data_IF_451484846479
#
_entry.id   IF_451484846479
#
_cell.length_a   1.000
_cell.length_b   1.000
_cell.length_c   1.000
_cell.angle_alpha   90.00
_cell.angle_beta   90.00
_cell.angle_gamma   90.00
#
_symmetry.space_group_name_H-M   'P 1'
#
loop_
_entity.id
_entity.type
_entity.pdbx_description
1 polymer ?
#
# COMPACT_ATOMS: atom_id res chain seq x y z
N UNK A 1 20.63 11.30 -7.85
CA UNK A 1 19.77 10.20 -8.21
C UNK A 1 19.33 10.65 -9.78
N UNK A 2 19.81 10.06 -10.74
CA UNK A 2 19.15 10.63 -11.86
C UNK A 2 17.42 9.75 -12.07
N UNK A 3 16.59 10.46 -12.99
CA UNK A 3 15.44 9.73 -13.19
C UNK A 3 15.37 8.26 -13.86
N UNK A 4 16.20 8.20 -14.52
CA UNK A 4 16.18 6.52 -15.13
C UNK A 4 16.42 5.67 -13.86
N UNK A 5 17.01 6.11 -13.26
CA UNK A 5 17.78 5.43 -12.11
C UNK A 5 16.25 5.01 -10.95
N UNK A 6 15.66 6.36 -10.27
CA UNK A 6 14.40 6.18 -9.55
C UNK A 6 13.42 5.49 -10.45
N UNK A 7 13.19 5.22 -11.84
CA UNK A 7 12.66 4.60 -12.54
C UNK A 7 12.95 2.56 -12.06
N UNK A 8 14.15 2.61 -12.68
CA UNK A 8 14.58 1.17 -12.00
C UNK A 8 14.48 0.97 -11.01
N UNK A 9 14.12 1.39 -9.41
CA UNK A 9 13.69 1.82 -8.49
C UNK A 9 12.47 1.19 -8.31
N UNK A 10 11.79 1.74 -8.77
CA UNK A 10 10.07 1.65 -8.82
C UNK A 10 9.78 0.51 -9.61
N UNK A 11 10.27 0.11 -10.34
CA UNK A 11 10.27 -1.00 -11.45
C UNK A 11 11.18 -2.48 -9.81
N UNK A 12 12.02 -1.71 -9.52
CA UNK A 12 12.76 -3.63 -8.62
C UNK A 12 11.44 -3.31 -7.27
N UNK A 13 10.89 -2.48 -7.05
CA UNK A 13 10.10 -1.84 -5.72
C UNK A 13 8.78 -2.35 -5.82
N UNK A 14 8.19 -1.63 -6.92
CA UNK A 14 6.82 -2.11 -7.20
C UNK A 14 6.67 -3.40 -7.79
N UNK A 15 7.27 -3.17 -8.97
CA UNK A 15 7.17 -4.38 -9.93
C UNK A 15 7.32 -5.87 -9.17
N UNK A 16 7.95 -6.37 -8.27
CA UNK A 16 8.31 -7.20 -7.00
C UNK A 16 7.36 -7.24 -6.57
N UNK A 17 6.69 -6.54 -6.27
CA UNK A 17 5.10 -6.16 -5.33
C UNK A 17 3.94 -7.58 -6.63
N UNK A 18 3.95 -6.82 -7.74
CA UNK A 18 3.12 -7.03 -8.83
C UNK A 18 3.26 -8.26 -9.22
N UNK A 19 4.65 -8.88 -9.32
CA UNK A 19 5.68 -10.22 -9.45
C UNK A 19 4.79 -11.23 -8.07
N UNK A 20 4.87 -10.84 -6.85
CA UNK A 20 4.60 -11.65 -5.72
C UNK A 20 3.18 -11.82 -5.62
N UNK A 21 2.60 -10.55 -6.03
CA UNK A 21 0.82 -11.08 -6.24
C UNK A 21 0.63 -11.93 -7.12
N UNK A 22 0.41 -11.60 -8.45
CA UNK A 22 -0.09 -12.45 -9.10
C UNK A 22 0.82 -14.05 -9.30
N UNK A 23 2.19 -14.54 -8.66
CA UNK A 23 2.41 -15.44 -8.48
C UNK A 23 2.08 -16.46 -7.30
N UNK A 24 1.70 -15.70 -6.15
CA UNK A 24 1.24 -15.84 -4.88
C UNK A 24 -0.38 -16.71 -5.38
N UNK A 25 -1.21 -15.61 -6.06
CA UNK A 25 -2.66 -16.14 -7.06
C UNK A 25 -2.30 -17.34 -7.63
N UNK A 26 -1.67 -17.13 -8.92
CA UNK A 26 -1.09 -18.52 -9.35
C UNK A 26 -1.01 -19.66 -8.57
N UNK A 27 -0.13 -19.49 -7.80
CA UNK A 27 0.30 -21.34 -7.19
C UNK A 27 -0.53 -21.61 -5.68
N UNK A 28 -1.64 -20.71 -5.64
CA UNK A 28 -2.68 -21.14 -4.39
C UNK A 28 -3.82 -21.89 -5.74
N UNK A 29 -3.77 -21.35 -7.02
CA UNK A 29 -4.94 -21.85 -7.64
C UNK A 29 -6.51 -22.13 -7.50
N UNK A 30 -7.22 -21.72 -8.17
CA UNK A 30 -8.73 -21.38 -7.84
C UNK A 30 -9.25 -23.10 -7.23
N UNK A 31 -9.40 -22.36 -6.24
CA UNK A 31 -10.01 -23.37 -5.32
C UNK A 31 -9.33 -24.57 -4.62
N UNK A 32 -7.99 -24.76 -4.40
CA UNK A 32 -7.24 -25.31 -4.17
C UNK A 32 -7.36 -25.09 -2.29
N UNK A 33 -7.75 -24.39 -1.95
CA UNK A 33 -7.78 -23.70 -0.83
C UNK A 33 -8.92 -22.82 -0.26
N UNK A 34 -9.87 -23.49 0.33
CA UNK A 34 -11.24 -22.23 0.77
C UNK A 34 -10.54 -21.20 0.99
N UNK A 35 -11.06 -19.62 0.79
CA UNK A 35 -10.54 -18.68 1.32
C UNK A 35 -11.19 -18.58 2.71
N UNK A 36 -10.35 -18.25 3.79
CA UNK A 36 -10.79 -17.63 5.06
C UNK A 36 -11.92 -16.49 4.79
N UNK A 37 -13.32 -15.91 5.06
CA UNK A 37 -14.04 -14.88 5.14
C UNK A 37 -13.88 -14.39 6.40
N UNK A 38 -13.05 -13.05 5.96
CA UNK A 38 -12.95 -12.13 7.17
C UNK A 38 -14.18 -11.51 7.56
N UNK A 39 -14.80 -11.03 8.54
CA UNK A 39 -15.26 -10.71 9.40
C UNK A 39 -15.24 -8.82 9.27
N UNK A 40 -16.20 -8.15 9.00
CA UNK A 40 -16.45 -6.39 9.15
C UNK A 40 -16.39 -6.70 10.76
N UNK A 41 -15.77 -5.60 10.82
CA UNK A 41 -15.70 -4.78 12.66
C UNK A 41 -16.57 -3.56 12.50
N UNK A 42 -16.73 -3.23 13.64
CA UNK A 42 -17.01 -1.97 14.05
C UNK A 42 -16.71 -0.83 13.36
N UNK A 43 -15.65 -0.83 13.34
CA UNK A 43 -14.69 0.16 11.86
C UNK A 43 -15.48 -0.05 10.40
N UNK A 44 -15.43 -0.81 10.13
CA UNK A 44 -15.80 -1.03 8.48
C UNK A 44 -17.45 -0.71 8.49
N UNK A 45 -18.33 -1.20 9.35
CA UNK A 45 -19.79 -0.83 9.19
C UNK A 45 -19.63 0.75 9.54
N UNK A 46 -19.04 1.29 10.63
CA UNK A 46 -19.59 2.43 10.85
C UNK A 46 -18.76 3.65 9.14
N UNK A 47 -18.23 2.85 8.46
CA UNK A 47 -17.72 3.56 6.94
C UNK A 47 -19.01 2.88 5.99
N UNK A 48 -19.87 3.80 5.47
CA UNK A 48 -20.57 3.64 4.35
C UNK A 48 -19.61 2.88 3.17
N UNK A 49 -20.59 1.84 2.32
CA UNK A 49 -20.60 1.65 1.21
C UNK A 49 -20.33 2.70 0.26
N UNK A 50 -19.34 3.18 -0.94
CA UNK A 50 -19.75 3.77 -1.75
C UNK A 50 -18.61 4.24 -2.93
N UNK A 51 -19.40 3.37 -4.32
CA UNK A 51 -18.65 3.53 -5.02
C UNK A 51 -17.45 4.91 -5.76
N UNK A 52 -18.04 5.52 -5.46
CA UNK A 52 -17.44 7.09 -5.36
C UNK A 52 -16.03 7.03 -4.86
N UNK A 53 -15.78 6.33 -3.95
CA UNK A 53 -14.97 6.13 -3.01
C UNK A 53 -13.48 5.40 -4.37
N UNK A 54 -14.19 5.14 -5.42
CA UNK A 54 -13.06 4.85 -6.26
C UNK A 54 -11.78 5.65 -6.93
N UNK A 55 -12.26 6.80 -6.92
CA UNK A 55 -11.17 7.97 -7.36
C UNK A 55 -10.17 8.03 -6.41
N UNK A 56 -10.74 8.26 -5.35
CA UNK A 56 -9.85 8.63 -3.86
C UNK A 56 -8.76 7.20 -4.15
N UNK A 57 -9.19 6.07 -4.25
CA UNK A 57 -8.75 4.55 -4.32
C UNK A 57 -7.77 4.59 -5.53
N UNK A 58 -7.61 5.02 -6.53
CA UNK A 58 -7.08 5.03 -7.70
C UNK A 58 -5.56 5.88 -7.17
N UNK A 59 -6.16 7.09 -6.64
CA UNK A 59 -5.03 7.41 -6.54
C UNK A 59 -3.59 7.10 -5.32
N UNK A 60 -4.06 5.42 -5.21
CA UNK A 60 -2.80 4.80 -4.78
C UNK A 60 -1.87 4.04 -5.97
N UNK A 61 -2.36 4.33 -6.76
CA UNK A 61 -1.59 3.97 -8.47
C UNK A 61 -0.93 5.25 -8.73
N UNK A 62 -1.22 6.60 -8.48
CA UNK A 62 -0.15 7.43 -8.45
C UNK A 62 0.82 7.93 -7.58
N UNK A 63 0.34 7.46 -6.14
CA UNK A 63 1.16 7.81 -5.02
C UNK A 63 2.45 6.91 -4.92
N UNK A 64 2.73 6.01 -5.38
CA UNK A 64 3.49 5.05 -5.71
C UNK A 64 4.76 5.46 -6.47
N UNK A 65 4.44 5.54 -7.88
CA UNK A 65 5.68 6.48 -9.27
C UNK A 65 5.84 7.77 -8.56
N UNK A 66 5.13 9.00 -7.57
CA UNK A 66 5.04 9.86 -7.81
C UNK A 66 6.26 10.32 -6.57
N UNK A 67 5.88 8.97 -5.41
CA UNK A 67 6.98 8.87 -4.18
C UNK A 67 8.78 8.79 -4.65
N UNK A 68 8.65 7.56 -5.61
CA UNK A 68 9.93 6.99 -6.05
C UNK A 68 10.69 8.50 -7.10
N UNK A 69 9.64 8.94 -7.75
CA UNK A 69 9.96 10.70 -7.90
C UNK A 69 10.29 11.50 -7.41
N UNK A 70 9.49 11.78 -6.43
CA UNK A 70 9.98 12.93 -5.79
C UNK A 70 10.75 12.89 -4.23
N UNK A 71 10.78 11.51 -3.59
CA UNK A 71 11.58 11.44 -2.25
C UNK A 71 12.73 11.86 -2.49
N UNK A 72 13.53 11.97 -1.40
CA UNK A 72 15.36 11.97 -1.61
C UNK A 72 15.96 11.39 -1.74
N UNK A 73 16.62 11.60 -2.77
CA UNK A 73 17.79 9.77 -3.41
C UNK A 73 18.07 9.27 -2.55
N UNK A 74 18.48 9.43 -1.23
CA UNK A 74 18.75 8.73 0.21
C UNK A 74 17.85 7.43 0.03
N UNK A 75 16.74 7.52 0.51
CA UNK A 75 15.53 7.14 0.42
C UNK A 75 14.75 5.75 -0.67
N UNK A 76 15.17 6.22 -1.90
CA UNK A 76 14.55 5.44 -2.80
C UNK A 76 15.47 4.07 -2.45
N UNK A 77 16.20 3.63 -2.44
CA UNK A 77 16.28 2.72 -2.12
C UNK A 77 16.01 1.62 -1.03
N UNK A 78 16.16 2.44 0.10
CA UNK A 78 15.22 2.10 1.49
C UNK A 78 13.99 1.25 0.87
N UNK A 79 13.05 2.52 0.56
CA UNK A 79 11.66 2.12 -0.09
C UNK A 79 11.61 1.07 -1.13
N UNK A 80 12.04 1.10 -2.05
CA UNK A 80 12.14 -0.47 -2.75
C UNK A 80 12.59 -1.33 -2.15
N UNK A 81 13.63 -1.74 -1.19
CA UNK A 81 13.43 -3.05 -0.28
C UNK A 81 12.19 -3.17 0.35
N UNK A 82 11.86 -2.29 0.68
CA UNK A 82 10.91 -1.92 1.85
C UNK A 82 9.17 -2.40 1.35
N UNK A 83 9.54 -1.90 0.41
CA UNK A 83 8.39 -2.98 -0.61
C UNK A 83 8.28 -4.24 -1.18
N UNK A 84 9.70 -4.23 -1.71
CA UNK A 84 9.88 -6.03 -1.70
C UNK A 84 9.52 -6.80 -0.57
N UNK A 85 10.18 -6.68 0.46
CA UNK A 85 10.25 -6.95 1.52
C UNK A 85 8.50 -6.96 1.96
N UNK A 86 7.92 -6.17 1.94
CA UNK A 86 6.57 -6.40 2.52
C UNK A 86 5.52 -7.36 1.53
N UNK A 87 5.77 -7.09 0.00
CA UNK A 87 5.28 -8.15 -0.65
C UNK A 87 5.33 -9.75 0.01
N UNK A 88 6.99 -9.72 0.05
CA UNK A 88 7.33 -11.24 0.59
C UNK A 88 6.73 -11.56 1.67
N UNK A 89 6.47 -11.15 2.75
CA UNK A 89 5.83 -11.37 3.72
C UNK A 89 4.31 -11.59 3.49
N UNK A 90 3.48 -10.49 2.80
CA UNK A 90 2.32 -10.71 2.41
C UNK A 90 2.51 -11.53 1.52
N UNK A 91 3.24 -12.02 0.78
CA UNK A 91 3.05 -13.73 0.11
C UNK A 91 2.90 -14.84 0.05
N UNK A 92 3.72 -14.72 1.29
CA UNK A 92 3.88 -15.91 2.37
C UNK A 92 2.82 -16.17 2.78
N UNK A 93 2.35 -14.86 3.48
CA UNK A 93 0.89 -15.39 4.02
C UNK A 93 -0.37 -15.59 3.47
N UNK A 94 -0.37 -15.12 2.37
CA UNK A 94 -1.54 -15.34 1.06
C UNK A 94 -1.28 -17.06 0.74
N UNK A 95 -0.12 -17.49 0.92
CA UNK A 95 -0.18 -18.91 0.47
C UNK A 95 -0.27 -20.01 1.26
N UNK A 96 -0.05 -19.53 2.64
CA UNK A 96 -0.27 -20.19 3.76
C UNK A 96 -1.79 -19.70 4.24
N UNK A 97 -2.48 -18.94 4.25
CA UNK A 97 -3.66 -18.32 4.97
C UNK A 97 -4.25 -17.28 4.15
N UNK A 98 -4.68 -18.18 2.99
CA UNK A 98 -5.81 -17.69 1.67
C UNK A 98 -7.01 -16.63 2.52
N UNK A 99 -7.09 -15.34 2.42
CA UNK A 99 -8.82 -14.90 2.80
C UNK A 99 -9.10 -14.17 1.79
N UNK A 100 -10.47 -13.71 1.84
CA UNK A 100 -11.36 -13.33 1.24
C UNK A 100 -12.17 -12.31 2.17
N UNK A 101 -13.05 -11.50 1.49
CA UNK A 101 -14.33 -10.89 2.08
C UNK A 101 -15.64 -10.67 1.08
N UNK A 102 -16.87 -10.21 2.20
CA UNK A 102 -17.49 -10.42 1.61
C UNK A 102 -17.96 -9.10 0.35
N UNK A 103 -17.58 -9.54 -0.60
CA UNK A 103 -17.57 -7.98 -1.46
C UNK A 103 -19.16 -7.42 -1.97
N UNK A 104 -19.38 -6.38 -1.46
CA UNK A 104 -20.97 -5.89 -2.03
C UNK A 104 -21.08 -6.11 -3.54
N UNK A 105 -22.10 -6.60 -3.82
CA UNK A 105 -22.79 -6.41 -5.14
C UNK A 105 -22.55 -4.96 -5.86
N UNK A 106 -21.21 -4.76 -6.75
CA UNK A 106 -21.53 -3.51 -7.42
C UNK A 106 -22.66 -3.60 -8.31
N UNK A 107 -23.35 -2.16 -7.82
CA UNK A 107 -25.00 -2.82 -8.54
C UNK A 107 -24.67 -2.44 -10.20
N UNK A 108 -26.09 -2.54 -10.82
CA UNK A 108 -26.06 -2.55 -12.53
C UNK A 108 -25.96 -0.98 -13.01
N UNK A 109 -25.63 -0.13 -12.16
CA UNK A 109 -25.42 1.15 -12.37
C UNK A 109 -24.55 1.58 -13.42
N UNK A 110 -25.00 2.37 -14.69
CA UNK A 110 -24.04 2.68 -15.23
C UNK A 110 -23.56 4.00 -15.57
N UNK A 111 -23.08 4.13 -14.22
CA UNK A 111 -22.15 5.59 -13.70
C UNK A 111 -20.60 5.18 -13.53
N UNK A 112 -19.92 6.06 -14.10
CA UNK A 112 -18.29 5.82 -14.74
C UNK A 112 -17.75 5.24 -13.59
N UNK A 113 -17.85 5.48 -12.32
CA UNK A 113 -17.46 4.93 -10.94
C UNK A 113 -18.06 3.42 -11.01
N UNK A 114 -19.09 2.86 -11.05
CA UNK A 114 -19.39 1.74 -10.81
C UNK A 114 -18.55 1.05 -11.85
N UNK A 115 -18.81 1.60 -13.24
CA UNK A 115 -17.84 0.62 -14.41
C UNK A 115 -16.63 0.44 -14.08
N UNK A 116 -15.88 2.04 -13.29
CA UNK A 116 -14.34 1.27 -13.13
C UNK A 116 -14.23 0.37 -11.95
N UNK A 117 -15.43 0.29 -10.95
CA UNK A 117 -15.36 -0.68 -10.09
C UNK A 117 -15.13 -1.98 -10.20
N UNK A 118 -16.34 -2.00 -11.13
CA UNK A 118 -16.27 -2.93 -11.97
C UNK A 118 -14.91 -3.60 -12.53
N UNK A 119 -14.34 -2.94 -12.95
CA UNK A 119 -13.19 -3.41 -14.15
C UNK A 119 -12.28 -3.94 -13.33
N UNK A 120 -11.81 -2.89 -11.95
CA UNK A 120 -10.83 -3.21 -10.87
C UNK A 120 -11.28 -4.31 -10.59
N UNK A 121 -12.29 -4.78 -10.04
CA UNK A 121 -12.78 -6.08 -9.15
C UNK A 121 -12.33 -6.97 -10.17
N UNK A 122 -12.35 -7.13 -11.51
CA UNK A 122 -12.46 -8.23 -12.33
C UNK A 122 -11.14 -8.63 -12.29
N UNK A 123 -9.95 -7.54 -12.01
CA UNK A 123 -8.29 -7.96 -12.12
C UNK A 123 -7.79 -7.80 -10.43
N UNK A 124 -8.41 -8.19 -9.30
CA UNK A 124 -8.11 -8.21 -8.23
C UNK A 124 -8.46 -9.75 -8.00
N UNK A 125 -6.97 -10.08 -7.33
CA UNK A 125 -7.71 -11.96 -6.73
C UNK A 125 -8.54 -11.63 -5.61
N UNK A 126 -9.65 -13.14 -5.43
CA UNK A 126 -10.25 -13.04 -4.86
C UNK A 126 -10.02 -13.71 -3.49
N UNK A 127 -8.41 -14.31 -3.16
CA UNK A 127 -7.91 -14.97 -2.20
C UNK A 127 -6.44 -13.91 -1.33
N UNK A 128 -6.07 -13.34 -1.71
CA UNK A 128 -5.02 -12.32 -1.49
C UNK A 128 -5.03 -11.48 -0.68
N UNK A 129 -6.19 -11.52 0.53
CA UNK A 129 -6.74 -10.23 0.70
C UNK A 129 -5.72 -9.82 2.39
N UNK A 130 -5.73 -10.60 3.08
CA UNK A 130 -4.55 -10.67 3.99
C UNK A 130 -3.40 -11.27 4.01
N UNK A 131 -2.02 -10.39 4.79
CA UNK A 131 -2.68 -9.25 4.74
C UNK A 131 -2.82 -7.92 3.63
N UNK A 132 -3.53 -6.22 3.81
CA UNK A 132 -3.57 -5.40 3.02
C UNK A 132 -2.16 -5.11 2.16
N UNK A 133 -1.73 -5.42 1.22
CA UNK A 133 -0.89 -4.87 0.21
C UNK A 133 -0.95 -3.12 0.10
N UNK A 134 -2.03 -3.34 -0.43
CA UNK A 134 -2.56 -1.48 -0.23
C UNK A 134 -2.19 -0.40 0.72
N UNK A 135 -2.42 -1.01 1.94
CA UNK A 135 -2.20 -0.48 3.30
C UNK A 135 -0.45 -0.75 3.43
N UNK A 136 0.03 -1.75 3.34
CA UNK A 136 1.25 -1.97 3.89
C UNK A 136 2.35 -0.58 2.55
N UNK A 137 1.53 -0.63 1.77
CA UNK A 137 2.68 0.42 0.01
C UNK A 137 2.35 1.63 0.40
N UNK A 138 0.86 2.12 1.02
CA UNK A 138 0.35 3.48 1.23
C UNK A 138 1.44 3.70 2.03
N UNK A 139 1.22 2.93 3.56
CA UNK A 139 2.56 3.77 4.43
C UNK A 139 3.34 3.59 4.13
N UNK A 140 3.98 3.16 3.50
CA UNK A 140 5.67 2.85 2.95
C UNK A 140 5.67 4.83 1.80
N UNK A 141 4.71 4.80 1.45
CA UNK A 141 5.37 5.64 0.57
C UNK A 141 4.56 6.95 1.52
N UNK A 142 3.77 7.26 2.42
CA UNK A 142 3.94 8.20 3.00
C UNK A 142 5.07 8.82 4.39
N UNK A 143 5.05 7.36 5.00
CA UNK A 143 6.69 7.18 5.48
C UNK A 143 7.89 8.04 4.91
N UNK A 144 8.00 7.46 3.30
CA UNK A 144 9.49 7.96 2.75
C UNK A 144 8.81 9.00 2.27
N UNK A 145 7.84 9.72 2.40
CA UNK A 145 7.75 11.38 2.19
C UNK A 145 7.03 12.49 2.98
N UNK A 146 7.41 11.92 4.60
CA UNK A 146 7.89 12.49 5.81
C UNK A 146 9.14 13.30 5.60
N UNK A 147 9.65 14.23 5.15
CA UNK A 147 10.52 14.63 5.08
C UNK A 147 10.64 16.40 5.83
N UNK A 148 11.13 16.71 6.59
CA UNK A 148 11.51 18.15 7.52
C UNK A 148 11.59 18.90 6.81
N UNK A 149 12.48 19.40 5.43
CA UNK A 149 12.67 20.17 4.74
C UNK A 149 11.40 20.28 3.88
N UNK A 150 10.34 19.31 3.79
CA UNK A 150 8.86 19.73 3.02
C UNK A 150 7.77 19.53 3.63
N UNK A 151 7.74 19.95 4.87
CA UNK A 151 6.40 19.57 5.74
C UNK A 151 4.89 19.84 4.69
N UNK A 152 5.09 21.01 4.15
CA UNK A 152 3.76 20.95 3.46
C UNK A 152 3.03 19.06 2.71
N UNK A 153 4.60 19.12 1.59
CA UNK A 153 4.23 17.34 1.49
C UNK A 153 4.14 16.84 2.20
N UNK A 154 5.09 16.57 3.09
CA UNK A 154 4.39 15.41 4.25
C UNK A 154 3.13 15.64 4.68
N UNK A 155 2.28 16.72 4.85
CA UNK A 155 1.09 16.73 5.72
C UNK A 155 0.29 16.28 4.54
N UNK A 156 0.53 16.77 3.37
CA UNK A 156 -0.35 16.34 2.10
C UNK A 156 -0.28 14.81 1.85
N UNK A 157 0.85 14.25 1.83
CA UNK A 157 0.80 12.87 1.82
C UNK A 157 0.72 11.93 2.62
N UNK A 158 0.71 12.13 4.42
CA UNK A 158 -0.29 11.56 5.47
C UNK A 158 -1.84 11.64 4.93
N UNK A 159 -2.08 12.66 4.51
CA UNK A 159 -3.78 13.14 4.57
C UNK A 159 -4.36 12.53 3.53
N UNK A 160 -3.48 12.31 2.18
CA UNK A 160 -3.93 11.16 1.07
C UNK A 160 -3.25 10.00 1.48
N UNK A 161 -2.66 9.58 2.10
CA UNK A 161 -2.69 7.90 2.96
C UNK A 161 -3.86 7.80 3.99
N UNK A 162 -4.97 8.47 4.37
CA UNK A 162 -5.41 8.39 5.38
C UNK A 162 -6.86 8.24 4.51
N UNK A 163 -6.67 9.24 3.58
CA UNK A 163 -8.17 9.15 2.88
C UNK A 163 -7.51 8.11 1.73
N UNK A 164 -6.99 7.59 1.31
CA UNK A 164 -6.50 6.20 0.22
C UNK A 164 -6.88 4.84 1.74
N UNK A 165 -6.41 5.00 2.96
CA UNK A 165 -7.04 3.86 3.77
C UNK A 165 -8.40 3.78 3.81
N UNK A 166 -9.10 5.20 3.89
CA UNK A 166 -10.53 5.30 4.27
C UNK A 166 -11.46 4.53 2.89
N UNK A 167 -10.80 5.22 1.26
CA UNK A 167 -11.81 4.52 0.42
C UNK A 167 -11.38 3.31 0.29
N UNK A 168 -10.11 2.81 0.58
CA UNK A 168 -10.22 0.92 0.33
C UNK A 168 -11.29 0.28 1.73
N UNK A 169 -11.51 1.23 2.54
CA UNK A 169 -12.63 0.47 3.21
C UNK A 169 -13.77 0.65 2.67
N UNK A 170 -13.88 2.22 2.45
CA UNK A 170 -15.44 2.42 2.01
C UNK A 170 -15.94 1.94 0.19
N UNK A 171 -14.67 1.39 -0.29
CA UNK A 171 -15.00 0.25 -1.10
C UNK A 171 -15.16 -1.33 -1.13
N UNK A 172 -14.81 -1.67 0.41
CA UNK A 172 -14.74 -3.13 0.67
C UNK A 172 -13.85 -3.33 -0.08
N UNK A 173 -12.80 -3.29 -0.44
CA UNK A 173 -11.34 -3.87 -1.24
C UNK A 173 -10.96 -4.15 0.03
N UNK A 174 -10.43 -3.80 1.12
CA UNK A 174 -9.94 -4.32 2.43
C UNK A 174 -11.35 -3.80 3.54
N UNK A 175 -10.84 -4.51 4.94
CA UNK A 175 -11.89 -4.02 5.64
C UNK A 175 -10.34 -4.24 6.50
N UNK A 176 -10.92 -3.33 7.94
CA UNK A 176 -10.11 -3.16 9.30
C UNK A 176 -8.88 -4.12 9.40
N UNK A 177 -9.16 -5.00 9.77
CA UNK A 177 -8.26 -6.04 10.53
C UNK A 177 -6.98 -6.17 9.32
N UNK A 178 -7.02 -6.69 8.14
CA UNK A 178 -6.33 -6.61 6.73
C UNK A 178 -5.71 -5.69 6.46
N UNK A 179 -6.56 -4.54 6.82
CA UNK A 179 -5.92 -2.77 6.29
C UNK A 179 -4.40 -2.66 7.49
N UNK A 180 -5.22 -2.79 9.20
CA UNK A 180 -4.34 -2.65 9.95
C UNK A 180 -2.87 -3.54 10.14
N UNK A 181 -3.28 -5.19 9.58
CA UNK A 181 -2.09 -6.09 9.20
C UNK A 181 -1.19 -5.44 8.11
N UNK A 182 -1.99 -4.85 6.64
CA UNK A 182 -0.92 -4.24 6.30
C UNK A 182 -0.30 -3.55 6.51
N UNK A 183 -0.51 -2.65 7.41
CA UNK A 183 0.10 -1.76 7.86
C UNK A 183 1.22 -1.90 8.85
N UNK A 184 1.19 -3.02 9.20
CA UNK A 184 2.24 -3.84 10.43
C UNK A 184 3.23 -4.31 9.26
N UNK A 185 2.83 -4.79 8.57
CA UNK A 185 3.55 -5.20 7.62
C UNK A 185 4.90 -4.51 6.73
N UNK A 186 3.32 -3.22 6.44
CA UNK A 186 4.60 -1.81 6.33
C UNK A 186 5.62 -1.48 7.30
N UNK A 187 5.46 -1.01 7.93
CA UNK A 187 6.29 -0.79 9.19
C UNK A 187 7.14 -2.06 9.02
N UNK A 188 6.99 -3.21 9.32
CA UNK A 188 7.70 -3.91 9.42
C UNK A 188 9.13 -4.26 8.61
N UNK A 189 8.80 -3.81 7.22
CA UNK A 189 9.23 -3.97 5.95
C UNK A 189 10.10 -2.86 5.81
N UNK A 190 9.42 -1.66 6.61
CA UNK A 190 10.14 -0.06 6.59
C UNK A 190 11.29 -0.74 7.41
N UNK A 191 11.28 -0.53 8.59
CA UNK A 191 11.87 -1.01 9.72
C UNK A 191 13.05 -2.32 9.18
N UNK A 192 13.09 -3.31 8.64
CA UNK A 192 13.96 -4.32 8.13
C UNK A 192 14.51 -3.49 6.72
N UNK A 193 14.02 -3.05 6.17
CA UNK A 193 14.85 -2.19 5.04
C UNK A 193 15.27 -0.94 5.38
N UNK A 194 15.54 -0.61 6.72
CA UNK A 194 16.15 0.62 7.61
C UNK A 194 15.74 1.52 6.86
N UNK A 195 14.63 2.04 7.16
CA UNK A 195 13.89 3.03 6.59
C UNK A 195 13.72 3.82 7.75
N UNK A 196 14.67 5.29 7.62
CA UNK A 196 15.11 6.46 8.53
C UNK A 196 13.88 7.56 8.52
N UNK A 197 12.79 7.77 9.43
CA UNK A 197 12.52 9.21 9.45
C UNK A 197 13.46 9.68 9.56
N UNK A 198 12.94 11.11 8.44
CA UNK A 198 14.20 12.35 8.33
C UNK A 198 14.59 13.02 9.84
N UNK A 199 15.95 12.51 10.52
CA UNK A 199 16.10 13.23 11.29
C UNK A 199 17.02 14.77 10.91
N UNK A 200 16.55 15.76 10.19
CA UNK A 200 17.00 16.92 10.23
C UNK A 200 17.91 16.97 11.74
N UNK A 201 19.23 17.00 11.31
CA UNK A 201 20.48 17.43 12.20
C UNK A 201 20.49 16.24 13.76
N UNK A 202 21.05 15.36 13.82
CA UNK A 202 22.61 14.96 14.73
C UNK A 202 23.79 14.76 13.94
N UNK A 203 23.76 15.14 13.55
CA UNK A 203 24.85 15.57 12.36
C UNK A 203 25.81 16.73 12.15
N UNK A 204 24.83 17.65 11.42
CA UNK A 204 25.29 18.73 11.63
C UNK A 204 25.32 19.81 13.21
N UNK A 205 24.89 19.54 14.06
CA UNK A 205 25.41 20.25 15.38
C UNK A 205 26.30 19.14 15.83
N UNK A 206 26.67 17.91 15.62
CA UNK A 206 27.96 17.61 16.17
C UNK A 206 29.05 18.15 15.23
N UNK A 207 29.02 18.08 13.70
CA UNK A 207 29.68 18.77 13.59
C UNK A 207 30.08 20.17 13.59
N UNK A 208 29.19 21.06 14.02
CA UNK A 208 29.27 22.32 14.31
C UNK A 208 30.08 22.64 15.63
N UNK A 209 30.15 21.64 16.72
CA UNK A 209 30.02 21.77 18.05
C UNK A 209 31.58 20.85 18.24
N UNK A 210 32.25 20.66 17.58
CA UNK A 210 33.68 19.90 17.11
C UNK A 210 34.96 21.01 17.34
N UNK A 211 35.43 21.00 18.32
CA UNK A 211 36.55 21.71 18.59
C UNK A 211 37.62 21.77 17.70
#
# INVERSE_FOLDING_TARGET
MTFFTRLLYLLAGWGSVGLVYFSSDWLQGQGTLLPQLLPETFIDRAIAYSDTAIWLYLSFFILIPCTYLVVSPARVRALARAMAMSALICGVVFLLYPTTLAYPPVGDGAGWSTQLLRMLQAMDSTQNCLPSLHGALTLLCAWALLEREHPVRSVLAVLLALGICYAIIALRRHVSIDLGAGLLVGLAGGALAQMRVSSADRRDIAQQIAP
#
